data_IF_509628854463
#
_entry.id   IF_509628854463
#
_cell.length_a   1.000
_cell.length_b   1.000
_cell.length_c   1.000
_cell.angle_alpha   90.00
_cell.angle_beta   90.00
_cell.angle_gamma   90.00
#
_symmetry.space_group_name_H-M   'P 1'
#
loop_
_entity.id
_entity.type
_entity.pdbx_description
1 polymer ?
#
# COMPACT_ATOMS: atom_id res chain seq x y z
N UNK A 1 -26.54 -5.81 2.68
CA UNK A 1 -25.62 -5.01 3.05
C UNK A 1 -24.60 -4.91 3.61
N UNK A 2 -22.91 -4.69 3.30
CA UNK A 2 -21.90 -4.88 4.46
C UNK A 2 -22.35 -3.66 5.72
N UNK A 3 -23.17 -3.91 6.76
CA UNK A 3 -23.16 -3.01 7.52
C UNK A 3 -22.26 -2.83 8.31
N UNK A 4 -21.50 -3.69 8.91
CA UNK A 4 -20.52 -3.78 9.80
C UNK A 4 -19.27 -3.29 9.01
N UNK A 5 -19.14 -3.82 7.84
CA UNK A 5 -17.89 -3.03 7.13
C UNK A 5 -17.82 -1.37 7.31
N UNK A 6 -19.16 -1.09 6.55
CA UNK A 6 -19.32 0.37 6.42
C UNK A 6 -19.74 0.97 8.10
N UNK A 7 -19.87 0.51 8.98
CA UNK A 7 -19.04 0.96 10.51
C UNK A 7 -18.22 1.49 10.54
N UNK A 8 -16.94 -0.22 10.23
CA UNK A 8 -15.69 0.11 10.39
C UNK A 8 -15.10 1.51 9.74
N UNK A 9 -15.55 1.27 8.75
CA UNK A 9 -14.56 2.26 7.86
C UNK A 9 -15.03 4.15 8.20
N UNK A 10 -15.89 3.85 8.74
CA UNK A 10 -16.00 5.42 9.27
C UNK A 10 -15.65 5.44 11.05
N UNK A 11 -15.48 4.90 11.39
CA UNK A 11 -14.89 4.85 12.57
C UNK A 11 -13.86 6.24 12.92
N UNK A 12 -13.93 6.89 13.78
CA UNK A 12 -13.17 8.55 14.16
C UNK A 12 -12.08 8.05 13.82
N UNK A 13 -11.71 7.59 15.22
CA UNK A 13 -9.76 7.19 15.03
C UNK A 13 -8.99 6.20 14.30
N UNK A 14 -8.81 6.42 13.14
CA UNK A 14 -7.99 5.50 12.29
C UNK A 14 -7.04 4.49 12.61
N UNK A 15 -6.60 4.36 14.06
CA UNK A 15 -5.58 3.89 14.68
C UNK A 15 -6.19 3.42 15.93
N UNK A 16 -7.05 3.13 16.32
CA UNK A 16 -8.31 2.51 17.55
C UNK A 16 -8.44 1.00 17.35
N UNK A 17 -7.54 0.56 16.97
CA UNK A 17 -7.63 -1.06 16.76
C UNK A 17 -8.02 -2.06 17.98
N UNK A 18 -7.53 -1.42 19.30
CA UNK A 18 -8.44 -2.30 20.05
C UNK A 18 -10.17 -1.98 20.60
N UNK A 19 -10.57 -0.72 19.96
CA UNK A 19 -11.69 -0.30 20.30
C UNK A 19 -12.66 -0.54 18.92
N UNK A 20 -12.10 -1.19 17.88
CA UNK A 20 -12.76 -1.96 16.83
C UNK A 20 -12.27 -3.47 16.61
N UNK A 21 -11.99 -4.34 17.55
CA UNK A 21 -11.34 -5.48 17.48
C UNK A 21 -13.00 -6.41 17.22
N UNK A 22 -13.76 -6.35 17.88
CA UNK A 22 -15.27 -7.01 17.63
C UNK A 22 -15.92 -7.07 16.58
N UNK A 23 -15.59 -5.32 16.20
CA UNK A 23 -16.51 -4.57 14.73
C UNK A 23 -15.72 -4.94 13.75
N UNK A 24 -14.49 -5.92 13.56
CA UNK A 24 -13.65 -5.50 12.97
C UNK A 24 -14.03 -7.75 12.46
N UNK A 25 -14.04 -8.50 13.37
CA UNK A 25 -14.55 -9.86 13.58
C UNK A 25 -15.73 -9.86 12.89
N UNK A 26 -16.65 -8.72 13.41
CA UNK A 26 -18.17 -9.59 12.35
C UNK A 26 -18.02 -8.88 11.34
N UNK A 27 -17.08 -7.69 10.99
CA UNK A 27 -17.21 -7.33 9.36
C UNK A 27 -16.43 -8.28 8.46
N UNK A 28 -15.57 -8.71 8.84
CA UNK A 28 -15.09 -9.73 8.05
C UNK A 28 -15.62 -11.35 7.81
N UNK A 29 -16.55 -11.47 9.21
CA UNK A 29 -17.68 -12.26 9.46
C UNK A 29 -18.81 -12.00 8.28
N UNK A 30 -19.44 -10.94 8.34
CA UNK A 30 -20.30 -10.66 7.29
C UNK A 30 -19.47 -10.25 5.70
N UNK A 31 -18.83 -10.06 5.42
CA UNK A 31 -17.65 -10.25 4.43
C UNK A 31 -17.52 -11.61 3.73
N UNK A 32 -17.37 -12.09 4.95
CA UNK A 32 -16.52 -13.63 4.23
C UNK A 32 -17.82 -14.47 4.01
N UNK A 33 -19.18 -14.27 4.47
CA UNK A 33 -20.23 -15.00 4.39
C UNK A 33 -20.69 -14.02 2.83
N UNK A 34 -20.73 -13.20 2.52
CA UNK A 34 -21.08 -12.61 1.13
C UNK A 34 -20.05 -12.87 -0.17
N UNK A 35 -19.27 -12.79 0.06
CA UNK A 35 -18.29 -13.67 -0.38
C UNK A 35 -18.28 -15.38 -1.03
N UNK A 36 -19.07 -15.69 -0.21
CA UNK A 36 -18.47 -17.60 -0.10
C UNK A 36 -20.53 -17.86 -0.85
N UNK A 37 -21.17 -16.95 -0.89
CA UNK A 37 -22.11 -16.76 -1.41
C UNK A 37 -22.07 -16.84 -3.24
N UNK A 38 -21.50 -15.27 -3.15
CA UNK A 38 -21.27 -14.99 -4.20
C UNK A 38 -20.16 -16.00 -6.05
N UNK A 39 -19.16 -16.46 -4.65
CA UNK A 39 -18.25 -16.98 -5.37
C UNK A 39 -17.99 -18.62 -4.88
N UNK A 40 -18.31 -19.55 -5.74
CA UNK A 40 -18.55 -21.16 -5.08
C UNK A 40 -16.85 -21.00 -4.98
N UNK A 41 -15.90 -20.88 -5.74
CA UNK A 41 -14.80 -21.50 -5.53
C UNK A 41 -13.87 -20.80 -4.50
N UNK A 42 -14.25 -19.29 -3.91
CA UNK A 42 -13.71 -19.07 -2.36
C UNK A 42 -14.66 -19.97 -1.69
N UNK A 43 -16.20 -20.32 -1.59
CA UNK A 43 -16.65 -21.04 -0.77
C UNK A 43 -16.12 -22.85 -0.59
N UNK A 44 -15.38 -23.25 -2.01
CA UNK A 44 -15.25 -24.35 -1.97
C UNK A 44 -14.04 -24.60 -1.19
N UNK A 45 -12.56 -23.59 -1.39
CA UNK A 45 -12.03 -23.31 -0.25
C UNK A 45 -11.91 -22.54 1.04
N UNK A 46 -12.92 -22.01 1.38
CA UNK A 46 -13.53 -22.42 3.03
C UNK A 46 -13.51 -23.84 3.21
N UNK A 47 -14.35 -24.71 2.74
CA UNK A 47 -14.68 -25.95 3.12
C UNK A 47 -13.63 -26.84 3.29
N UNK A 48 -12.27 -26.46 2.39
CA UNK A 48 -10.95 -27.23 2.59
C UNK A 48 -10.31 -26.86 3.77
N UNK A 49 -10.65 -25.69 4.39
CA UNK A 49 -10.12 -25.32 5.49
C UNK A 49 -10.86 -25.33 6.61
N UNK A 50 -12.04 -26.49 6.52
CA UNK A 50 -13.10 -26.94 7.51
C UNK A 50 -13.83 -26.12 8.14
N UNK A 51 -14.03 -24.79 7.20
CA UNK A 51 -14.76 -23.64 7.66
C UNK A 51 -16.37 -24.05 7.28
N UNK A 52 -17.62 -23.94 7.79
CA UNK A 52 -18.79 -23.79 6.88
C UNK A 52 -18.81 -22.44 6.74
N UNK A 53 -19.51 -22.14 5.50
CA UNK A 53 -19.54 -20.96 4.71
C UNK A 53 -21.17 -20.23 5.19
N UNK A 54 -21.65 -21.15 6.12
CA UNK A 54 -23.51 -21.29 6.51
C UNK A 54 -22.72 -20.46 8.37
N UNK A 55 -21.39 -20.43 8.73
CA UNK A 55 -21.44 -20.04 9.65
C UNK A 55 -20.64 -18.49 9.88
N UNK A 56 -20.26 -18.43 9.07
CA UNK A 56 -18.97 -17.32 8.73
C UNK A 56 -19.38 -15.77 9.49
N UNK A 57 -20.78 -15.68 9.58
CA UNK A 57 -21.56 -14.43 10.15
C UNK A 57 -20.89 -14.14 12.09
N UNK A 58 -20.84 -15.88 12.29
CA UNK A 58 -20.14 -15.93 13.98
C UNK A 58 -19.16 -15.75 14.09
N UNK A 59 -18.42 -15.50 12.96
CA UNK A 59 -16.60 -15.28 13.31
C UNK A 59 -16.13 -14.46 13.84
N UNK A 60 -15.37 -15.24 15.21
CA UNK A 60 -14.72 -14.50 16.31
C UNK A 60 -13.16 -14.37 15.88
N UNK A 61 -12.93 -15.37 15.53
CA UNK A 61 -11.04 -14.83 15.11
C UNK A 61 -10.87 -14.21 13.08
N UNK A 62 -10.53 -13.74 12.62
CA UNK A 62 -10.35 -14.02 11.11
C UNK A 62 -9.24 -14.21 11.07
N UNK A 63 -8.34 -14.55 11.80
CA UNK A 63 -7.17 -15.10 11.35
C UNK A 63 -7.52 -16.44 11.60
N UNK A 64 -8.07 -17.34 11.13
CA UNK A 64 -8.85 -18.68 10.66
C UNK A 64 -9.16 -18.44 8.96
N UNK A 65 -9.45 -17.45 8.40
CA UNK A 65 -9.59 -17.19 7.14
C UNK A 65 -8.52 -17.80 6.39
N UNK A 66 -8.30 -18.69 5.24
CA UNK A 66 -7.78 -19.06 4.62
C UNK A 66 -6.78 -18.03 4.03
N UNK A 67 -5.84 -17.97 4.27
CA UNK A 67 -4.48 -16.63 3.64
C UNK A 67 -4.89 -17.40 1.85
N UNK A 68 -5.12 -16.66 0.89
CA UNK A 68 -5.05 -16.20 -0.58
C UNK A 68 -3.41 -15.82 -0.99
N UNK A 69 -2.86 -16.91 -1.55
CA UNK A 69 -1.27 -16.21 -1.90
C UNK A 69 -1.64 -15.05 -3.23
N UNK A 70 -0.75 -14.12 -2.97
CA UNK A 70 -1.01 -12.75 -4.60
C UNK A 70 -0.69 -13.82 -5.44
N UNK A 71 0.13 -14.86 -5.72
CA UNK A 71 0.43 -15.22 -6.79
C UNK A 71 -0.81 -16.59 -7.55
N UNK A 72 -1.91 -16.73 -6.30
CA UNK A 72 -3.14 -17.17 -6.54
C UNK A 72 -4.04 -16.33 -7.39
N UNK A 73 -4.33 -14.83 -6.88
CA UNK A 73 -4.77 -13.74 -7.23
C UNK A 73 -4.23 -13.66 -8.72
N UNK A 74 -3.22 -13.95 -9.20
CA UNK A 74 -2.27 -13.43 -10.67
C UNK A 74 -3.07 -14.63 -11.66
N UNK A 75 -3.46 -15.67 -10.91
CA UNK A 75 -3.64 -16.90 -11.88
C UNK A 75 -5.40 -17.35 -11.97
N UNK A 76 -5.77 -16.97 -11.15
CA UNK A 76 -7.19 -17.34 -10.95
C UNK A 76 -8.07 -15.64 -10.72
N UNK A 77 -9.18 -15.85 -11.46
CA UNK A 77 -10.25 -14.38 -11.13
C UNK A 77 -11.45 -15.30 -10.47
N UNK A 78 -11.38 -14.99 -8.88
CA UNK A 78 -12.37 -15.23 -8.00
C UNK A 78 -13.09 -13.79 -8.11
N UNK A 79 -13.94 -13.83 -7.76
CA UNK A 79 -15.41 -12.54 -8.19
C UNK A 79 -16.66 -13.40 -7.48
N UNK A 80 -17.31 -11.78 -6.74
CA UNK A 80 -18.65 -11.92 -6.40
C UNK A 80 -19.43 -11.07 -6.69
N UNK A 81 -19.28 -10.59 -7.73
CA UNK A 81 -20.12 -9.48 -8.24
C UNK A 81 -20.14 -9.67 -9.50
N UNK A 82 -20.87 -9.69 -10.42
CA UNK A 82 -20.23 -9.61 -11.99
C UNK A 82 -20.23 -8.16 -12.65
N UNK A 83 -19.09 -8.07 -13.72
CA UNK A 83 -18.66 -7.46 -13.97
C UNK A 83 -19.31 -6.09 -14.32
N UNK A 84 -20.21 -5.99 -14.80
CA UNK A 84 -21.14 -4.73 -14.96
C UNK A 84 -21.00 -4.04 -13.54
N UNK A 85 -20.95 -4.52 -12.26
CA UNK A 85 -21.31 -3.82 -11.11
C UNK A 85 -19.49 -2.99 -10.64
N UNK A 86 -18.65 -3.41 -11.50
CA UNK A 86 -17.10 -3.32 -11.00
C UNK A 86 -17.24 -1.92 -12.13
N UNK A 87 -16.90 -0.48 -10.84
CA UNK A 87 -16.53 0.60 -11.81
C UNK A 87 -15.02 1.19 -11.80
N UNK A 88 -14.02 0.65 -11.28
CA UNK A 88 -12.72 0.38 -11.19
C UNK A 88 -12.42 -0.56 -11.32
N UNK A 89 -11.04 -0.99 -12.36
CA UNK A 89 -10.43 -2.09 -12.51
C UNK A 89 -8.83 -1.55 -12.19
N UNK A 90 -7.82 -2.65 -11.47
CA UNK A 90 -6.71 -1.73 -11.65
C UNK A 90 -6.12 -3.10 -11.04
N UNK A 91 -4.97 -3.51 -11.57
CA UNK A 91 -3.91 -4.40 -12.21
C UNK A 91 -2.92 -3.85 -11.34
N UNK A 92 -2.08 -5.02 -10.43
CA UNK A 92 -0.43 -5.41 -10.16
C UNK A 92 0.61 -4.82 -11.23
N UNK A 93 1.49 -3.94 -10.43
CA UNK A 93 2.52 -3.99 -11.38
C UNK A 93 3.33 -4.78 -12.41
N UNK A 94 3.24 -6.02 -12.00
CA UNK A 94 3.57 -7.01 -13.08
C UNK A 94 5.37 -7.62 -12.96
N UNK A 95 5.94 -7.48 -12.17
CA UNK A 95 6.89 -8.06 -11.81
C UNK A 95 6.96 -9.70 -11.39
N UNK A 96 7.48 -10.33 -12.74
CA UNK A 96 7.49 -11.55 -12.93
C UNK A 96 6.22 -12.02 -13.99
N UNK A 97 5.46 -11.20 -15.08
CA UNK A 97 4.89 -10.96 -16.13
C UNK A 97 3.28 -11.71 -16.43
N UNK A 98 3.01 -11.81 -14.63
CA UNK A 98 1.63 -12.09 -14.84
C UNK A 98 1.09 -11.15 -13.31
N UNK A 99 -0.19 -10.43 -14.04
CA UNK A 99 -0.62 -9.23 -12.94
C UNK A 99 -1.78 -9.56 -12.43
N UNK A 100 -1.89 -8.98 -10.97
CA UNK A 100 -3.25 -9.74 -10.61
C UNK A 100 -4.30 -8.92 -10.70
N UNK A 101 -5.73 -8.59 -11.25
CA UNK A 101 -6.47 -8.04 -11.77
C UNK A 101 -7.42 -7.61 -10.49
N UNK A 102 -7.83 -6.36 -9.70
CA UNK A 102 -8.69 -6.56 -9.07
C UNK A 102 -9.83 -5.29 -9.47
N UNK A 103 -10.56 -6.02 -9.61
CA UNK A 103 -12.26 -4.78 -10.11
C UNK A 103 -12.50 -4.56 -8.85
N UNK A 104 -12.99 -2.81 -8.27
CA UNK A 104 -13.52 -2.59 -7.34
C UNK A 104 -14.88 -1.91 -7.48
N UNK A 105 -15.78 -2.38 -6.81
CA UNK A 105 -17.01 -1.62 -6.72
C UNK A 105 -17.86 -0.51 -6.40
N UNK A 106 -18.82 -0.26 -6.36
CA UNK A 106 -18.73 1.62 -5.53
C UNK A 106 -18.76 1.14 -4.01
N UNK A 107 -19.79 0.30 -3.24
CA UNK A 107 -19.50 -0.12 -1.75
C UNK A 107 -18.03 -0.27 -1.47
N UNK A 108 -16.75 -0.64 -2.17
CA UNK A 108 -15.35 -0.43 -1.84
C UNK A 108 -14.63 0.75 -1.88
N UNK A 109 -15.13 1.31 -3.14
CA UNK A 109 -14.60 2.64 -3.47
C UNK A 109 -15.08 3.95 -2.55
N UNK A 110 -16.53 3.73 -2.10
CA UNK A 110 -17.04 4.03 -1.13
C UNK A 110 -16.14 4.65 0.78
N UNK A 111 -15.84 2.95 1.08
CA UNK A 111 -15.47 2.98 2.11
C UNK A 111 -13.72 3.37 1.93
N UNK A 112 -12.99 2.97 0.21
CA UNK A 112 -11.81 3.65 -0.03
C UNK A 112 -11.68 4.85 0.33
N UNK A 113 -12.94 5.78 0.08
CA UNK A 113 -12.48 7.26 0.25
C UNK A 113 -12.85 7.55 1.81
N UNK A 114 -13.65 7.08 2.45
CA UNK A 114 -13.47 6.99 3.88
C UNK A 114 -12.81 6.65 4.60
N UNK A 115 -11.71 5.78 4.45
CA UNK A 115 -10.47 5.04 5.08
C UNK A 115 -9.51 6.73 4.18
N UNK A 116 -9.38 7.21 3.26
CA UNK A 116 -8.27 8.00 3.08
C UNK A 116 -8.26 8.95 3.29
N UNK A 117 -9.80 9.88 3.45
CA UNK A 117 -9.97 10.74 4.10
C UNK A 117 -9.24 10.81 5.92
N UNK A 118 -9.73 9.97 6.30
CA UNK A 118 -9.38 9.39 7.85
C UNK A 118 -7.89 9.50 7.64
N UNK A 119 -7.67 8.51 7.61
CA UNK A 119 -5.41 8.10 7.23
C UNK A 119 -5.15 9.47 6.74
N UNK A 120 -5.19 10.29 6.00
CA UNK A 120 -4.52 11.83 5.29
C UNK A 120 -5.07 12.46 6.12
N UNK A 121 -5.99 12.82 7.24
CA UNK A 121 -6.58 14.07 7.62
C UNK A 121 -5.40 13.57 9.10
N UNK A 122 -5.43 12.18 9.85
CA UNK A 122 -4.50 11.53 11.13
C UNK A 122 -3.09 12.46 10.73
N UNK A 123 -2.22 11.87 9.50
CA UNK A 123 -1.18 12.36 9.21
C UNK A 123 -0.81 13.51 8.33
N UNK A 124 -2.02 14.58 8.37
CA UNK A 124 -1.66 16.16 8.39
C UNK A 124 -1.03 15.92 6.76
N UNK A 125 -1.85 15.00 5.95
CA UNK A 125 -1.50 15.10 4.40
C UNK A 125 -2.83 15.98 3.88
N UNK A 126 -4.17 16.38 4.44
CA UNK A 126 -4.99 17.20 3.49
C UNK A 126 -4.93 18.23 3.86
N UNK A 127 -4.61 19.52 2.78
CA UNK A 127 -4.21 21.08 3.20
C UNK A 127 -5.17 21.89 2.39
N UNK A 128 -5.85 22.76 2.69
CA UNK A 128 -6.54 23.66 2.07
C UNK A 128 -5.54 24.66 1.30
N UNK A 129 -4.73 24.85 1.68
CA UNK A 129 -3.78 25.52 0.48
C UNK A 129 -2.91 24.51 -0.42
N UNK A 130 -3.57 25.14 -1.67
CA UNK A 130 -3.10 24.58 -3.25
C UNK A 130 -1.35 24.56 -3.20
N UNK A 131 -1.60 23.43 -4.31
CA UNK A 131 0.47 23.14 -4.24
C UNK A 131 0.47 22.51 -5.57
N UNK A 132 1.81 22.63 -5.97
CA UNK A 132 2.47 21.89 -7.19
C UNK A 132 2.63 20.11 -6.86
N UNK A 133 2.21 19.27 -7.79
CA UNK A 133 1.98 17.84 -7.69
C UNK A 133 3.55 17.50 -8.12
N UNK A 134 4.53 16.81 -8.05
CA UNK A 134 5.54 16.34 -9.10
C UNK A 134 5.02 14.12 -8.31
N UNK A 135 4.87 14.20 -9.81
CA UNK A 135 4.46 12.72 -9.54
C UNK A 135 5.31 12.00 -9.90
N UNK A 136 5.90 11.28 -9.44
CA UNK A 136 7.40 10.10 -9.59
C UNK A 136 7.12 9.01 -10.24
N UNK A 137 6.02 8.82 -11.13
CA UNK A 137 5.59 7.69 -11.42
C UNK A 137 4.83 7.81 -13.18
N UNK A 138 4.03 6.97 -13.37
CA UNK A 138 2.89 7.16 -15.02
C UNK A 138 2.06 8.10 -14.49
N UNK A 139 2.30 9.14 -16.51
CA UNK A 139 0.99 9.65 -16.35
C UNK A 139 0.32 8.83 -16.68
N UNK A 140 -0.96 9.11 -16.38
CA UNK A 140 -2.51 8.83 -16.65
C UNK A 140 -3.08 8.54 -18.19
N UNK A 141 -3.10 7.72 -18.28
CA UNK A 141 -3.56 7.80 -19.67
C UNK A 141 -4.62 6.17 -19.63
N UNK A 142 -5.45 6.56 -20.97
CA UNK A 142 -6.71 5.56 -21.14
C UNK A 142 -6.01 4.49 -21.34
N UNK A 143 -6.19 2.73 -20.71
CA UNK A 143 -5.44 2.24 -21.06
C UNK A 143 -4.22 1.62 -19.81
N UNK A 144 -4.09 2.62 -19.30
CA UNK A 144 -3.29 2.36 -18.16
C UNK A 144 -4.04 1.95 -16.56
N UNK A 145 -4.35 0.70 -16.62
CA UNK A 145 -5.03 0.43 -15.21
C UNK A 145 -4.02 -0.35 -13.86
N UNK A 146 -3.20 0.33 -14.24
CA UNK A 146 -2.19 -0.11 -12.90
C UNK A 146 -2.42 0.44 -11.82
N UNK A 147 -2.14 -0.04 -10.54
CA UNK A 147 -2.58 0.50 -9.01
C UNK A 147 -2.30 2.00 -8.98
N UNK A 148 -0.81 2.00 -9.11
CA UNK A 148 0.70 3.03 -8.90
C UNK A 148 -0.11 4.04 -9.40
N UNK A 149 -0.62 4.21 -10.90
CA UNK A 149 -0.87 5.03 -11.69
C UNK A 149 -2.26 5.92 -10.93
N UNK A 150 -3.54 4.85 -10.96
CA UNK A 150 -4.56 5.30 -10.14
C UNK A 150 -4.57 5.98 -8.79
N UNK A 151 -3.19 5.22 -7.87
CA UNK A 151 -3.29 5.70 -6.68
C UNK A 151 -2.53 7.13 -6.78
N UNK A 152 -1.16 7.26 -7.87
CA UNK A 152 -1.34 8.15 -7.90
C UNK A 152 -1.74 9.60 -8.08
N UNK A 153 -2.59 9.46 -8.81
CA UNK A 153 -3.74 10.65 -9.13
C UNK A 153 -5.00 11.32 -7.83
N UNK A 154 -4.82 9.96 -7.54
CA UNK A 154 -6.00 9.92 -6.23
C UNK A 154 -5.28 10.97 -4.92
N UNK A 155 -4.12 10.54 -5.32
CA UNK A 155 -3.33 10.88 -3.98
C UNK A 155 -3.20 13.01 -4.38
N UNK A 156 -2.95 13.50 -5.46
CA UNK A 156 -3.33 14.72 -6.23
C UNK A 156 -4.68 15.43 -5.38
N UNK A 157 -5.69 14.56 -4.99
CA UNK A 157 -7.02 15.35 -4.35
C UNK A 157 -6.41 15.37 -2.58
N UNK A 158 -5.37 15.50 -2.19
CA UNK A 158 -5.26 15.78 -0.87
C UNK A 158 -4.86 16.58 -0.71
N UNK A 159 -4.60 17.74 -1.72
CA UNK A 159 -4.86 19.39 -1.54
C UNK A 159 -4.67 19.61 -3.00
N UNK A 160 -5.61 20.95 -3.21
CA UNK A 160 -5.98 21.74 -4.68
C UNK A 160 -4.82 21.63 -5.34
N UNK A 161 -4.25 20.85 -6.20
CA UNK A 161 -3.97 20.81 -7.32
C UNK A 161 -3.51 22.08 -8.07
N UNK A 162 -2.79 22.82 -8.04
CA UNK A 162 -2.41 23.87 -8.97
C UNK A 162 -1.33 23.57 -10.07
N UNK A 163 -0.78 22.61 -10.36
CA UNK A 163 -0.05 21.73 -11.33
C UNK A 163 0.26 19.84 -11.26
N UNK A 164 0.44 18.90 -12.11
CA UNK A 164 0.50 18.23 -12.25
C UNK A 164 1.67 17.76 -13.26
N UNK A 165 3.39 17.16 -12.86
CA UNK A 165 4.00 17.13 -13.41
C UNK A 165 4.58 15.39 -13.03
N UNK A 166 4.52 15.12 -13.95
CA UNK A 166 4.70 13.29 -14.09
C UNK A 166 6.11 13.14 -14.72
N UNK A 167 6.76 12.41 -14.28
CA UNK A 167 8.12 11.53 -14.28
C UNK A 167 8.07 10.64 -15.74
N UNK A 168 7.25 9.86 -15.78
CA UNK A 168 6.98 8.98 -16.70
C UNK A 168 5.85 9.51 -17.61
N UNK A 169 6.15 9.70 -18.73
CA UNK A 169 5.59 10.39 -20.12
C UNK A 169 5.34 9.56 -21.39
N UNK A 170 4.05 9.22 -21.61
CA UNK A 170 3.78 8.46 -22.37
C UNK A 170 3.94 9.06 -23.99
N UNK A 171 5.49 8.51 -24.50
CA UNK A 171 5.89 9.16 -26.13
C UNK A 171 5.97 7.90 -27.18
N UNK A 172 5.82 8.11 -28.38
CA UNK A 172 6.14 6.77 -29.53
C UNK A 172 5.98 5.79 -29.12
N UNK A 173 5.00 5.28 -28.43
CA UNK A 173 4.34 3.81 -28.21
C UNK A 173 4.45 3.83 -26.60
N UNK A 174 5.37 4.38 -25.88
CA UNK A 174 6.29 3.64 -24.70
C UNK A 174 5.94 4.86 -23.38
N UNK A 175 5.99 4.04 -22.15
CA UNK A 175 6.53 5.39 -21.25
C UNK A 175 8.28 6.05 -20.98
N UNK A 176 8.14 6.61 -21.44
CA UNK A 176 10.15 7.82 -21.22
C UNK A 176 10.08 8.37 -20.10
N UNK A 177 11.13 8.19 -19.45
CA UNK A 177 11.35 8.58 -18.35
C UNK A 177 11.69 10.48 -18.22
N UNK A 178 11.00 10.95 -17.84
CA UNK A 178 11.32 12.86 -18.30
C UNK A 178 11.90 13.60 -17.19
N UNK A 179 13.15 12.98 -16.88
CA UNK A 179 13.69 14.01 -15.54
C UNK A 179 14.12 15.39 -15.62
N UNK A 180 14.49 15.69 -16.89
CA UNK A 180 14.66 17.15 -17.39
C UNK A 180 13.89 18.24 -17.04
N UNK A 181 12.33 17.64 -18.22
CA UNK A 181 11.35 18.38 -17.24
C UNK A 181 11.04 18.55 -15.41
N UNK A 182 11.38 17.48 -14.72
CA UNK A 182 10.82 17.25 -13.52
C UNK A 182 11.64 18.27 -13.11
N UNK A 183 12.89 18.09 -13.13
CA UNK A 183 14.19 19.59 -12.37
C UNK A 183 14.03 20.92 -13.25
N UNK A 184 13.16 21.04 -14.19
CA UNK A 184 13.22 22.48 -15.03
C UNK A 184 11.90 22.73 -14.06
N UNK A 185 11.04 21.86 -14.04
CA UNK A 185 9.80 22.42 -13.11
C UNK A 185 9.68 22.47 -11.93
N UNK A 186 10.63 22.13 -11.14
CA UNK A 186 11.15 22.14 -9.87
C UNK A 186 11.89 23.37 -9.53
N UNK A 187 12.75 23.18 -10.62
CA UNK A 187 13.45 24.14 -10.08
C UNK A 187 12.68 25.98 -9.89
N UNK A 188 11.71 25.64 -11.18
CA UNK A 188 10.80 27.24 -11.11
C UNK A 188 9.70 27.21 -9.98
N UNK A 189 9.18 26.00 -9.52
CA UNK A 189 8.44 26.38 -8.74
C UNK A 189 9.00 26.62 -7.21
N UNK A 190 10.37 26.09 -6.52
CA UNK A 190 11.21 26.50 -5.24
C UNK A 190 11.11 27.90 -5.07
N UNK A 191 11.03 28.77 -5.77
CA UNK A 191 11.33 30.35 -6.04
C UNK A 191 9.24 30.77 -5.53
N UNK A 192 8.64 30.05 -5.60
CA UNK A 192 7.03 30.61 -5.35
C UNK A 192 6.98 30.09 -4.31
N UNK A 193 5.08 30.48 -4.18
CA UNK A 193 4.95 30.63 -2.47
C UNK A 193 4.87 29.11 -2.32
N UNK A 194 3.78 28.70 -3.37
CA UNK A 194 2.65 26.95 -2.98
C UNK A 194 3.44 26.56 -2.98
N UNK A 195 3.47 25.31 -1.84
CA UNK A 195 3.92 24.05 -1.56
C UNK A 195 4.21 23.08 -2.78
N UNK A 196 5.47 22.25 -2.94
CA UNK A 196 5.59 21.31 -3.55
C UNK A 196 5.37 19.92 -3.11
N UNK A 197 4.24 18.81 -3.38
CA UNK A 197 4.57 17.80 -2.85
C UNK A 197 5.22 16.62 -4.21
N UNK A 198 5.73 15.39 -3.69
CA UNK A 198 6.13 14.84 -4.94
C UNK A 198 5.00 13.38 -4.33
N UNK A 199 4.93 12.89 -5.21
CA UNK A 199 4.68 11.25 -4.61
C UNK A 199 4.71 10.29 -5.85
N UNK A 200 5.51 8.95 -5.47
CA UNK A 200 6.20 8.15 -6.47
C UNK A 200 6.92 7.42 -5.55
N UNK A 201 7.57 6.63 -6.86
CA UNK A 201 8.43 5.31 -6.48
C UNK A 201 9.64 5.69 -5.63
N UNK A 202 10.03 5.44 -4.81
CA UNK A 202 11.79 5.68 -3.92
C UNK A 202 12.68 6.01 -4.97
N UNK A 203 12.75 5.04 -6.19
CA UNK A 203 13.76 5.00 -7.19
C UNK A 203 13.38 5.99 -8.00
N UNK A 204 12.55 6.54 -8.45
CA UNK A 204 12.28 7.96 -9.38
C UNK A 204 12.87 8.50 -8.06
N UNK A 205 12.38 8.68 -6.78
CA UNK A 205 12.69 10.47 -6.50
C UNK A 205 14.13 9.81 -5.99
N UNK A 206 14.66 8.97 -5.62
CA UNK A 206 16.24 9.32 -5.52
C UNK A 206 16.97 9.78 -6.54
N UNK A 207 16.43 8.96 -7.77
CA UNK A 207 17.16 9.39 -9.06
C UNK A 207 17.19 10.88 -9.27
N UNK A 208 16.03 11.78 -9.06
CA UNK A 208 15.91 13.15 -9.44
C UNK A 208 16.60 13.82 -8.23
N UNK A 209 16.77 13.13 -6.88
CA UNK A 209 17.67 13.84 -5.80
C UNK A 209 18.99 13.96 -6.24
N UNK A 210 19.79 12.66 -6.80
CA UNK A 210 20.45 12.69 -6.93
C UNK A 210 21.17 13.43 -7.82
N UNK A 211 20.55 13.25 -9.30
CA UNK A 211 20.85 14.27 -10.28
C UNK A 211 21.27 15.67 -9.49
N UNK A 212 20.08 16.23 -8.90
CA UNK A 212 20.36 17.55 -8.16
C UNK A 212 20.86 17.57 -7.72
N UNK A 213 21.69 16.70 -6.87
CA UNK A 213 22.62 16.99 -5.82
C UNK A 213 23.91 17.01 -6.68
N UNK A 214 24.11 15.99 -7.44
CA UNK A 214 25.16 16.36 -8.48
C UNK A 214 25.50 17.88 -9.23
N UNK A 215 24.31 18.49 -9.72
CA UNK A 215 24.63 19.81 -10.00
C UNK A 215 24.57 20.88 -9.40
N UNK A 216 24.94 20.04 -7.69
CA UNK A 216 24.89 21.03 -6.69
C UNK A 216 23.88 22.07 -6.27
N UNK A 217 22.80 21.50 -6.71
CA UNK A 217 21.36 22.12 -6.24
C UNK A 217 21.06 22.09 -4.88
N UNK A 218 20.34 23.06 -4.30
CA UNK A 218 20.33 23.46 -3.00
C UNK A 218 19.21 24.58 -2.72
N UNK A 219 17.71 23.71 -3.08
CA UNK A 219 16.59 24.31 -2.76
C UNK A 219 16.03 24.57 -1.43
N UNK A 220 15.28 25.25 -1.42
CA UNK A 220 14.41 25.45 0.11
C UNK A 220 12.86 25.96 -0.24
N UNK A 221 12.29 25.06 -0.50
CA UNK A 221 10.48 24.49 -0.85
C UNK A 221 10.17 24.94 0.37
N UNK A 222 9.09 25.51 -0.21
CA UNK A 222 7.71 26.79 0.49
C UNK A 222 7.16 25.83 1.48
N UNK A 223 6.98 26.14 2.82
CA UNK A 223 6.22 25.69 3.48
C UNK A 223 5.08 24.72 3.31
N UNK A 224 4.98 23.47 3.93
CA UNK A 224 4.24 22.47 3.46
C UNK A 224 4.62 21.55 2.49
N UNK A 225 5.80 21.68 1.89
CA UNK A 225 6.13 20.47 1.00
C UNK A 225 6.34 19.64 1.56
N UNK A 226 6.37 18.38 0.93
CA UNK A 226 6.03 16.92 1.03
C UNK A 226 6.53 16.03 0.20
N UNK A 227 7.81 15.16 0.60
CA UNK A 227 8.50 13.87 -0.08
C UNK A 227 7.59 13.12 0.53
N UNK A 228 6.50 12.59 -0.74
CA UNK A 228 5.66 11.07 -0.35
C UNK A 228 5.95 9.77 -0.95
N UNK A 229 6.15 9.16 -0.35
CA UNK A 229 6.84 8.37 -1.25
C UNK A 229 6.48 6.47 -1.55
N UNK A 230 6.06 5.71 -2.52
CA UNK A 230 5.51 4.17 -2.10
C UNK A 230 5.75 3.11 -3.11
N UNK A 231 5.26 1.85 -2.80
CA UNK A 231 6.21 0.77 -4.13
C UNK A 231 6.94 0.37 -3.67
N UNK A 232 7.82 -0.47 -4.37
CA UNK A 232 9.18 -0.84 -4.35
C UNK A 232 10.02 -0.01 -5.71
N UNK A 233 11.51 -0.76 -5.33
CA UNK A 233 12.77 0.25 -6.35
C UNK A 233 12.68 -0.52 -7.75
N UNK A 234 11.74 -1.76 -8.00
CA UNK A 234 11.34 -1.85 -9.09
C UNK A 234 12.82 -3.39 -9.36
N UNK A 235 12.69 -2.30 -11.02
CA UNK A 235 13.68 -2.37 -11.81
C UNK A 235 15.46 -2.14 -11.17
N UNK A 236 15.25 -1.37 -10.25
CA UNK A 236 16.63 -0.69 -9.56
C UNK A 236 16.45 -0.94 -8.16
N UNK A 237 16.29 -2.44 -7.92
CA UNK A 237 16.53 -3.04 -6.65
C UNK A 237 17.88 -3.32 -6.68
N UNK A 238 18.74 -3.64 -7.94
CA UNK A 238 20.08 -3.47 -6.90
C UNK A 238 20.87 -2.22 -6.76
N UNK A 239 20.10 -0.98 -6.74
CA UNK A 239 20.56 0.23 -6.41
C UNK A 239 19.81 0.60 -5.03
N UNK A 240 18.99 -0.15 -4.65
CA UNK A 240 18.68 0.47 -3.47
C UNK A 240 19.07 0.93 -2.77
N UNK A 241 19.30 2.08 -1.71
CA UNK A 241 19.89 2.74 -0.42
C UNK A 241 18.55 2.53 0.78
N UNK A 242 19.56 2.83 1.84
CA UNK A 242 18.37 2.69 3.45
C UNK A 242 17.48 4.29 3.17
N UNK A 243 17.21 4.34 3.49
CA UNK A 243 15.71 5.49 3.80
C UNK A 243 16.21 6.54 4.04
N UNK A 244 17.10 6.64 5.19
CA UNK A 244 17.99 7.59 5.84
C UNK A 244 18.51 8.43 4.58
N UNK A 245 19.32 8.09 3.70
CA UNK A 245 19.90 8.73 2.57
C UNK A 245 18.97 9.03 1.68
N UNK A 246 17.50 8.93 1.37
CA UNK A 246 16.21 9.52 0.53
C UNK A 246 16.23 10.93 1.90
N UNK A 247 16.05 10.30 3.10
CA UNK A 247 15.51 11.77 3.66
C UNK A 247 16.56 12.37 4.05
N UNK A 248 17.81 12.47 4.22
CA UNK A 248 19.47 12.94 4.34
C UNK A 248 19.06 13.90 2.64
N UNK A 249 19.03 13.29 1.68
CA UNK A 249 18.91 13.86 0.21
C UNK A 249 17.90 14.45 0.03
N UNK A 250 16.48 14.69 0.78
CA UNK A 250 15.12 15.44 0.57
C UNK A 250 15.51 16.35 1.38
N UNK A 251 16.52 16.45 2.23
CA UNK A 251 16.73 17.46 3.25
C UNK A 251 17.55 18.22 2.75
N UNK A 252 18.99 17.48 2.70
CA UNK A 252 20.18 18.46 1.51
C UNK A 252 19.25 19.43 0.33
N UNK A 253 18.84 18.66 -0.58
CA UNK A 253 18.38 19.02 -1.97
C UNK A 253 16.94 20.00 -2.18
N UNK A 254 16.15 19.29 -1.29
CA UNK A 254 14.95 19.94 -1.66
C UNK A 254 14.52 21.30 0.04
N UNK A 255 15.32 20.91 1.25
CA UNK A 255 14.91 21.12 1.86
C UNK A 255 13.58 21.56 3.03
N UNK A 256 13.23 19.71 2.81
CA UNK A 256 11.95 18.96 3.20
C UNK A 256 12.51 18.79 4.32
N UNK A 257 12.54 18.74 5.90
CA UNK A 257 13.36 17.70 6.86
C UNK A 257 12.01 15.85 6.92
N UNK A 258 12.63 15.34 7.40
CA UNK A 258 12.57 13.91 7.28
C UNK A 258 11.14 13.87 7.65
N UNK A 259 10.76 14.34 8.82
CA UNK A 259 9.01 14.49 9.06
C UNK A 259 7.97 14.62 7.83
N UNK A 260 8.44 14.91 6.68
CA UNK A 260 7.80 15.94 5.95
C UNK A 260 8.04 14.48 4.62
N UNK A 261 8.70 13.65 5.08
CA UNK A 261 9.54 12.63 4.39
C UNK A 261 8.02 11.29 4.76
N UNK A 262 7.49 11.43 4.07
CA UNK A 262 5.99 10.38 4.49
C UNK A 262 6.32 8.32 3.12
N UNK A 263 6.01 7.99 3.88
CA UNK A 263 6.00 6.36 2.65
C UNK A 263 4.74 6.03 3.20
N UNK A 264 4.00 5.12 2.13
CA UNK A 264 2.91 4.74 1.61
C UNK A 264 3.30 3.14 1.36
N UNK A 265 2.60 2.55 2.55
CA UNK A 265 2.62 0.59 1.65
C UNK A 265 0.92 0.45 1.59
N UNK A 266 1.29 -0.88 0.25
CA UNK A 266 -0.30 -1.84 0.27
C UNK A 266 -0.02 -2.39 -1.17
N UNK A 267 -0.97 -3.57 -1.37
CA UNK A 267 -1.44 -4.09 -2.52
C UNK A 267 -2.52 -3.85 -3.48
N UNK A 268 -2.57 -3.53 -4.32
CA UNK A 268 -3.54 -4.26 -5.26
C UNK A 268 -4.46 -4.50 -4.84
N UNK A 269 -4.50 -6.13 -4.18
CA UNK A 269 -5.03 -7.29 -3.63
C UNK A 269 -5.54 -6.95 -2.13
N UNK A 270 -4.98 -5.96 -1.35
CA UNK A 270 -5.27 -5.58 -0.15
C UNK A 270 -5.47 -3.79 -0.25
N UNK A 271 -6.60 -3.35 -0.65
CA UNK A 271 -6.17 -1.81 -1.00
C UNK A 271 -6.42 -0.67 0.24
N UNK A 272 -5.82 -0.99 1.06
CA UNK A 272 -5.45 0.09 2.36
C UNK A 272 -4.44 0.79 2.27
N UNK A 273 -4.89 1.42 2.88
CA UNK A 273 -3.74 3.04 3.12
C UNK A 273 -2.87 3.01 4.28
N UNK A 274 -1.81 2.20 4.55
CA UNK A 274 -0.64 2.51 5.48
C UNK A 274 0.05 3.76 5.36
N UNK A 275 0.35 4.14 6.33
CA UNK A 275 0.87 5.70 6.24
C UNK A 275 2.27 5.55 7.48
N UNK A 276 3.08 5.77 6.97
CA UNK A 276 4.18 6.27 8.12
C UNK A 276 3.74 7.13 9.12
N UNK A 277 4.00 6.73 10.67
CA UNK A 277 4.21 7.75 11.15
C UNK A 277 5.53 8.51 11.68
N UNK A 278 5.54 9.43 12.57
CA UNK A 278 6.50 10.27 12.55
C UNK A 278 8.13 9.81 12.77
N UNK A 279 7.72 8.03 13.29
CA UNK A 279 8.84 7.06 13.32
C UNK A 279 9.62 6.66 12.47
N UNK A 280 8.57 6.77 11.11
CA UNK A 280 9.05 5.94 9.60
C UNK A 280 8.37 4.43 10.05
N UNK A 281 7.28 4.24 10.77
CA UNK A 281 6.42 2.73 10.87
C UNK A 281 5.50 2.90 10.78
N UNK A 282 4.88 1.78 10.10
CA UNK A 282 2.99 1.12 9.30
C UNK A 282 2.91 0.64 10.46
N UNK A 283 1.88 1.20 10.87
CA UNK A 283 1.03 1.52 11.91
C UNK A 283 -0.21 0.73 11.01
N UNK A 284 -0.89 -0.15 11.81
CA UNK A 284 -1.97 -0.99 11.33
C UNK A 284 -3.54 -0.29 11.28
N UNK A 285 -3.91 0.48 10.31
CA UNK A 285 -5.41 0.96 10.71
C UNK A 285 -6.54 0.38 10.76
N UNK A 286 -7.83 0.65 12.10
CA UNK A 286 -8.74 -0.10 11.84
C UNK A 286 -9.18 -0.86 10.72
N UNK A 287 -9.12 -0.56 9.74
CA UNK A 287 -9.37 -1.18 8.08
C UNK A 287 -8.75 -2.29 7.98
N UNK A 288 -7.64 -2.75 8.94
CA UNK A 288 -7.47 -3.93 8.55
C UNK A 288 -6.51 -4.65 9.60
N UNK A 289 -6.15 -5.88 9.65
CA UNK A 289 -5.32 -6.72 10.49
C UNK A 289 -4.18 -6.91 9.93
N UNK A 290 -3.28 -7.78 10.64
CA UNK A 290 -1.86 -8.02 9.87
C UNK A 290 -1.59 -9.26 10.73
N UNK A 291 -1.44 -10.07 10.35
CA UNK A 291 -0.82 -11.61 10.87
C UNK A 291 0.42 -12.19 10.17
N UNK A 292 1.67 -12.10 10.93
CA UNK A 292 3.13 -12.82 10.41
C UNK A 292 2.57 -14.35 10.56
N UNK A 293 3.36 -14.70 8.98
CA UNK A 293 2.85 -16.39 9.11
C UNK A 293 3.89 -16.81 8.88
N UNK A 294 4.73 -17.77 9.19
CA UNK A 294 5.86 -19.09 9.61
C UNK A 294 5.96 -19.01 7.63
N UNK A 295 6.87 -19.17 7.38
CA UNK A 295 6.84 -19.56 5.30
C UNK A 295 7.05 -20.96 5.65
N UNK A 296 7.37 -21.91 6.25
CA UNK A 296 7.05 -23.42 5.64
C UNK A 296 5.74 -23.85 5.97
N UNK A 297 4.94 -23.35 7.68
CA UNK A 297 3.52 -23.97 8.07
C UNK A 297 2.40 -23.30 7.63
N UNK A 298 2.87 -21.70 7.28
CA UNK A 298 1.78 -20.65 6.94
C UNK A 298 1.02 -20.45 8.22
N UNK A 299 1.57 -21.18 9.39
CA UNK A 299 0.93 -21.05 10.68
C UNK A 299 0.99 -19.40 11.35
N UNK A 300 0.81 -18.72 12.08
CA UNK A 300 0.60 -17.61 12.83
C UNK A 300 1.74 -17.51 13.52
N UNK A 301 2.61 -16.43 13.48
CA UNK A 301 3.68 -16.64 14.88
C UNK A 301 3.60 -15.34 15.45
N UNK A 302 4.04 -15.07 16.54
CA UNK A 302 3.99 -14.22 18.05
C UNK A 302 4.86 -12.75 17.17
N UNK A 303 4.08 -11.64 17.63
CA UNK A 303 5.11 -10.29 17.60
C UNK A 303 6.33 -10.55 17.59
N UNK A 304 7.15 -9.77 16.41
CA UNK A 304 8.71 -9.47 16.91
C UNK A 304 9.24 -11.11 16.42
N UNK A 305 8.68 -11.89 15.63
CA UNK A 305 9.08 -12.72 15.10
C UNK A 305 8.60 -12.51 12.83
N UNK A 306 9.68 -12.83 12.69
CA UNK A 306 9.64 -12.80 11.07
C UNK A 306 9.28 -13.41 10.09
N UNK A 307 8.42 -13.32 9.22
CA UNK A 307 7.69 -14.20 8.48
C UNK A 307 7.04 -13.27 7.06
N UNK A 308 6.11 -14.19 6.70
CA UNK A 308 5.30 -13.81 5.67
C UNK A 308 4.17 -12.99 5.96
N UNK A 309 3.86 -12.23 5.29
CA UNK A 309 3.01 -10.73 5.90
C UNK A 309 1.43 -11.47 5.10
N UNK A 310 0.53 -11.41 6.12
CA UNK A 310 -1.03 -11.86 5.67
C UNK A 310 -1.31 -10.78 6.02
N UNK A 311 -2.10 -10.11 4.90
CA UNK A 311 -2.92 -8.73 4.73
C UNK A 311 -4.49 -9.28 5.08
N UNK A 312 -5.23 -8.50 6.23
CA UNK A 312 -6.26 -9.29 6.57
C UNK A 312 -7.31 -7.72 6.42
N UNK A 313 -8.65 -7.88 5.62
CA UNK A 313 -9.35 -6.45 5.39
C UNK A 313 -11.07 -6.94 4.74
N UNK A 314 -11.79 -6.13 5.73
CA UNK A 314 -13.29 -6.89 4.95
C UNK A 314 -13.67 -5.30 3.74
N UNK A 315 -12.60 -5.15 3.22
CA UNK A 315 -13.09 -3.83 2.54
C UNK A 315 -13.51 -4.12 0.90
N UNK A 316 -12.99 -5.01 0.53
CA UNK A 316 -13.28 -5.84 -0.88
C UNK A 316 -14.49 -6.25 -0.91
N UNK A 317 -16.05 -5.75 -1.23
CA UNK A 317 -17.33 -6.31 -1.84
C UNK A 317 -17.27 -7.32 -3.55
N UNK A 318 -16.48 -6.76 -4.36
CA UNK A 318 -16.54 -7.56 -5.52
C UNK A 318 -15.55 -8.59 -5.63
N UNK A 319 -14.64 -9.11 -5.06
CA UNK A 319 -13.67 -10.31 -4.25
C UNK A 319 -13.61 -10.67 -3.67
N UNK A 320 -12.74 -11.71 -3.67
CA UNK A 320 -12.94 -12.67 -1.77
C UNK A 320 -11.79 -12.41 -0.96
N UNK A 321 -11.20 -11.30 -1.18
CA UNK A 321 -9.82 -10.22 -0.90
C UNK A 321 -10.04 -10.12 0.56
N UNK A 322 -9.98 -10.97 1.43
CA UNK A 322 -10.30 -10.48 2.89
C UNK A 322 -9.19 -10.82 3.57
N UNK A 323 -7.99 -12.13 3.51
CA UNK A 323 -6.54 -12.72 3.76
C UNK A 323 -6.07 -12.72 2.17
N UNK A 324 -4.81 -12.05 2.77
CA UNK A 324 -4.02 -11.67 1.29
C UNK A 324 -2.84 -12.35 2.04
N UNK A 325 -1.80 -13.15 1.68
CA UNK A 325 -0.48 -13.41 1.45
C UNK A 325 0.69 -12.75 0.11
N UNK A 326 0.98 -11.31 0.75
CA UNK A 326 1.76 -10.97 -0.30
C UNK A 326 3.28 -11.64 -0.07
N UNK A 327 3.92 -11.22 -0.70
CA UNK A 327 5.61 -11.74 -1.23
C UNK A 327 6.56 -11.31 -0.20
N UNK A 328 6.09 -9.76 0.40
CA UNK A 328 6.77 -9.50 1.57
C UNK A 328 7.19 -10.45 2.95
N UNK A 329 8.56 -10.27 3.09
CA UNK A 329 8.81 -10.17 4.51
C UNK A 329 8.40 -9.63 5.51
N UNK A 330 8.23 -9.79 7.08
CA UNK A 330 8.02 -8.45 7.61
C UNK A 330 7.84 -9.03 9.04
N UNK A 331 8.26 -8.29 9.95
CA UNK A 331 7.79 -8.31 11.42
C UNK A 331 6.37 -7.57 12.04
N UNK A 332 5.54 -8.02 12.34
CA UNK A 332 4.91 -6.91 13.20
C UNK A 332 5.43 -6.79 15.04
N UNK A 333 4.87 -5.23 15.01
CA UNK A 333 5.44 -5.00 16.89
C UNK A 333 4.77 -4.72 17.40
N UNK A 334 4.54 -4.34 18.66
CA UNK A 334 3.32 -3.55 19.60
C UNK A 334 3.80 -2.57 19.63
N UNK A 335 2.43 -1.99 19.15
CA UNK A 335 2.12 -0.24 19.00
C UNK A 335 3.03 0.76 20.25
N UNK A 336 3.35 -0.14 21.24
CA UNK A 336 3.80 0.78 22.52
C UNK A 336 5.26 1.10 22.03
N UNK A 337 5.97 0.22 21.13
CA UNK A 337 7.39 0.15 21.32
C UNK A 337 7.27 1.23 20.17
N UNK A 338 6.86 1.76 19.99
CA UNK A 338 6.50 2.87 18.65
C UNK A 338 6.35 4.22 20.26
N UNK A 339 7.62 5.16 19.93
CA UNK A 339 7.93 6.80 20.16
C UNK A 339 6.48 7.60 19.68
N UNK A 340 5.95 7.10 18.53
CA UNK A 340 5.08 8.34 17.83
C UNK A 340 3.44 8.45 18.74
N UNK A 341 3.56 7.75 19.89
CA UNK A 341 2.02 7.75 20.54
C UNK A 341 1.01 7.04 19.97
N UNK A 342 1.00 6.40 18.82
CA UNK A 342 0.09 5.26 17.86
C UNK A 342 0.11 3.80 18.82
N UNK A 343 -1.06 3.50 19.19
CA UNK A 343 -1.38 2.26 20.01
C UNK A 343 -1.74 1.25 19.26
N UNK A 344 -1.87 1.00 17.96
CA UNK A 344 -1.66 -0.12 17.43
C UNK A 344 -0.40 -0.55 16.79
N UNK A 345 -0.52 -1.87 17.24
CA UNK A 345 0.95 -2.54 16.08
C UNK A 345 1.15 -1.82 14.43
N UNK A 346 2.40 -2.20 14.31
CA UNK A 346 2.89 -1.44 13.32
C UNK A 346 3.90 -2.72 12.21
N UNK A 347 3.69 -2.47 11.54
CA UNK A 347 4.74 -3.27 10.55
C UNK A 347 5.81 -2.78 9.79
N UNK A 348 6.90 -3.66 10.25
CA UNK A 348 8.44 -3.84 9.47
C UNK A 348 8.46 -4.84 8.04
N UNK A 349 8.78 -3.75 6.66
CA UNK A 349 8.95 -4.76 5.91
C UNK A 349 10.50 -5.07 5.88
N UNK A 350 10.99 -6.27 5.63
CA UNK A 350 12.42 -6.38 5.58
C UNK A 350 12.94 -6.70 4.19
N UNK A 351 11.34 -7.43 3.24
CA UNK A 351 12.30 -7.04 1.66
C UNK A 351 10.84 -8.04 1.26
N UNK A 352 11.39 -8.34 -0.07
CA UNK A 352 10.53 -9.00 -1.03
C UNK A 352 11.08 -10.15 -1.63
N UNK A 353 10.24 -11.32 -1.34
CA UNK A 353 10.66 -12.78 -2.07
C UNK A 353 10.08 -12.80 -3.11
N UNK A 354 10.86 -13.38 -4.20
CA UNK A 354 10.91 -13.43 -5.74
C UNK A 354 9.88 -14.60 -6.29
N UNK A 355 8.77 -13.98 -7.25
CA UNK A 355 7.77 -14.89 -7.38
C UNK A 355 8.59 -16.25 -8.15
N UNK A 356 9.93 -16.57 -8.25
CA UNK A 356 10.52 -17.82 -8.36
C UNK A 356 10.81 -18.77 -6.94
N UNK A 357 10.94 -18.13 -6.22
CA UNK A 357 11.17 -18.22 -4.62
C UNK A 357 9.89 -19.16 -4.21
N UNK A 358 8.90 -18.91 -4.61
CA UNK A 358 7.38 -19.13 -3.65
C UNK A 358 7.39 -20.95 -4.08
N UNK A 359 8.32 -21.37 -5.29
CA UNK A 359 8.52 -22.76 -5.16
C UNK A 359 9.10 -23.12 -4.08
N UNK A 360 10.29 -22.51 -3.49
CA UNK A 360 11.21 -22.78 -2.61
C UNK A 360 11.39 -21.23 -1.89
N UNK A 361 9.71 -21.39 -1.31
CA UNK A 361 10.25 -19.77 -0.07
C UNK A 361 10.40 -19.83 1.76
N UNK A 362 10.57 -21.59 1.79
CA UNK A 362 11.38 -22.05 2.78
C UNK A 362 12.83 -21.77 2.48
N UNK A 363 13.29 -22.28 1.78
CA UNK A 363 14.96 -21.87 1.49
C UNK A 363 15.09 -20.54 1.33
N UNK A 364 14.94 -19.61 0.50
CA UNK A 364 14.82 -18.32 0.36
C UNK A 364 15.15 -17.52 1.40
N UNK A 365 13.23 -17.40 2.45
CA UNK A 365 12.95 -16.96 3.84
C UNK A 365 13.90 -17.28 5.02
N UNK A 366 14.00 -18.45 4.96
CA UNK A 366 15.09 -19.00 6.17
C UNK A 366 17.17 -18.63 5.63
N UNK A 367 17.22 -18.13 4.24
CA UNK A 367 17.91 -17.42 4.27
C UNK A 367 18.40 -15.81 4.40
N UNK A 368 17.36 -15.13 4.17
CA UNK A 368 17.16 -14.16 4.66
C UNK A 368 17.15 -14.38 6.51
N UNK A 369 16.65 -14.75 7.09
CA UNK A 369 16.52 -15.19 8.31
C UNK A 369 17.82 -15.09 9.14
N UNK A 370 18.77 -16.04 8.02
CA UNK A 370 19.94 -16.41 8.90
C UNK A 370 21.31 -15.05 8.50
N UNK A 371 20.68 -13.72 8.03
CA UNK A 371 21.44 -12.57 7.72
C UNK A 371 22.18 -13.55 6.90
N UNK A 372 21.98 -13.68 5.90
CA UNK A 372 22.54 -13.80 4.38
C UNK A 372 22.19 -12.59 3.22
N UNK A 373 22.88 -11.88 3.02
CA UNK A 373 22.75 -11.29 1.71
C UNK A 373 22.10 -12.12 0.57
N UNK A 374 20.89 -11.34 0.28
CA UNK A 374 20.18 -12.16 -0.98
C UNK A 374 21.54 -12.06 -2.24
N UNK A 375 21.68 -12.94 -3.08
CA UNK A 375 22.65 -12.97 -4.53
C UNK A 375 22.23 -11.86 -5.42
#
# INVERSE_FOLDING_TARGET
MMTNSNKLFRWRDPYDTAGTEGLFAAAMGENAAFQAEGCLDYARILRQYGLDPGRLADLRDPAVLPPLPTVYCKRHTLRSLPERKLLVRATSSGTGGVMSRVGLDAGTLGRGLSMSVRVARYHRLLSPTPCHYFILGYQPRRGNDTAFSKTGFAFTFFAPALSRTYALVWREGGYRLDLETMKRRLLSRAEGTFPVRTIGFPAYTWLLLRELEREGVRLKLPKGSKVTMGGGWKQFEGQKVEKEELYRLAETVLGVGERDCVEFFGAVEHPILYTTCSHHHFHIPVYSRVVIRDVDTLEPVPMGTPGLVNLMTPMVGSMPLLSVITDDLGVLHPGGDCPCGISSPYLEILGRVGVRDIITCAAGAAEFLKGGTAP
#
